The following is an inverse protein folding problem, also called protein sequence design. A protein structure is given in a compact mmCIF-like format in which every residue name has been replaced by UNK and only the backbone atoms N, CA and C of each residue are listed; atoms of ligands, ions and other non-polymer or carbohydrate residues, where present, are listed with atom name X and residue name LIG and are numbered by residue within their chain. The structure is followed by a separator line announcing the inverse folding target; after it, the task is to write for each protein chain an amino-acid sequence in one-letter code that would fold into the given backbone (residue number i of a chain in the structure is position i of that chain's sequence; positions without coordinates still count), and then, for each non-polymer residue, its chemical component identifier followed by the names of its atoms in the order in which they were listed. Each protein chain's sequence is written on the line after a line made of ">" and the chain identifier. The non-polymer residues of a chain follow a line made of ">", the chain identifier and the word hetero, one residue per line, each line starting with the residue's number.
data_IF_596977169851
#
_entry.id   IF_596977169851
#
_cell.length_a   1.000
_cell.length_b   1.000
_cell.length_c   1.000
_cell.angle_alpha   90.00
_cell.angle_beta   90.00
_cell.angle_gamma   90.00
#
_symmetry.space_group_name_H-M   'P 1'
#
loop_
_entity.id
_entity.type
_entity.pdbx_description
1 polymer ?
#
# COMPACT_ATOMS: atom_id res chain seq x y z
N UNK A 1 -9.32 24.73 9.44
CA UNK A 1 -8.02 24.49 9.80
C UNK A 1 -7.20 23.18 9.80
N UNK A 2 -7.26 22.01 9.21
CA UNK A 2 -6.55 21.29 9.91
C UNK A 2 -4.96 21.10 10.33
N UNK A 3 -4.09 20.45 11.20
CA UNK A 3 -3.08 20.82 11.62
C UNK A 3 -2.06 19.42 11.31
N UNK A 4 -2.98 18.13 11.30
CA UNK A 4 -2.37 17.13 10.41
C UNK A 4 -3.52 16.63 9.27
N UNK A 5 -2.49 15.96 7.94
CA UNK A 5 -3.17 15.79 7.28
C UNK A 5 -2.70 14.14 6.95
N UNK A 6 -3.50 13.10 6.77
CA UNK A 6 -2.90 11.57 6.24
C UNK A 6 -3.57 11.59 5.14
N UNK A 7 -3.17 11.32 3.85
CA UNK A 7 -3.56 11.27 2.46
C UNK A 7 -3.13 9.60 2.02
N UNK A 8 -3.77 9.06 2.15
CA UNK A 8 -3.91 6.99 1.61
C UNK A 8 -5.01 6.56 0.43
N UNK A 9 -4.78 8.13 -0.60
CA UNK A 9 -5.85 7.42 -1.73
C UNK A 9 -4.40 6.75 -3.02
N UNK A 10 -4.93 6.04 -3.21
CA UNK A 10 -4.05 5.25 -4.32
C UNK A 10 -5.17 3.70 -5.14
N UNK A 11 -4.35 4.26 -6.56
CA UNK A 11 -4.60 3.49 -7.45
C UNK A 11 -4.26 2.27 -8.28
N UNK A 12 -4.66 1.15 -7.62
CA UNK A 12 -3.52 0.13 -8.81
C UNK A 12 -3.55 -0.12 -9.51
N UNK A 13 -2.56 -0.13 -10.01
CA UNK A 13 -1.41 -0.02 -11.62
C UNK A 13 -1.79 1.44 -11.91
N UNK A 14 -1.73 2.30 -11.55
CA UNK A 14 -1.68 4.10 -11.73
C UNK A 14 -0.88 4.57 -10.80
N UNK A 15 -0.80 5.90 -11.37
CA UNK A 15 0.29 6.69 -10.31
C UNK A 15 -0.84 7.34 -9.39
N UNK A 16 -0.22 7.63 -8.04
CA UNK A 16 -1.36 8.21 -7.03
C UNK A 16 -1.92 9.79 -8.10
N UNK A 17 -2.97 10.25 -7.34
CA UNK A 17 -4.19 11.33 -7.76
C UNK A 17 -2.97 12.74 -6.94
N UNK A 18 -2.82 13.80 -7.43
CA UNK A 18 -2.43 14.98 -6.61
C UNK A 18 -3.51 15.22 -6.37
N UNK A 19 -3.80 15.28 -5.34
CA UNK A 19 -5.12 16.16 -4.48
C UNK A 19 -4.81 17.18 -3.21
N UNK A 20 -3.79 17.22 -3.05
CA UNK A 20 -3.58 18.15 -2.48
C UNK A 20 -1.97 19.08 -3.06
N UNK A 21 -2.22 20.37 -3.71
CA UNK A 21 -1.50 21.18 -4.07
C UNK A 21 -0.64 21.93 -3.56
N UNK A 22 0.27 22.14 -3.78
CA UNK A 22 1.71 23.55 -2.78
C UNK A 22 0.78 24.40 -2.78
N UNK A 23 -0.35 25.69 -3.49
CA UNK A 23 -0.67 26.34 -2.99
C UNK A 23 -1.83 25.96 -1.66
N UNK A 24 -2.28 24.44 -1.60
CA UNK A 24 -3.29 24.22 -0.58
C UNK A 24 -2.13 24.32 0.70
N UNK A 25 -0.93 23.53 0.48
CA UNK A 25 -0.13 23.47 1.65
C UNK A 25 0.34 24.59 2.58
N UNK A 26 0.50 25.74 1.32
CA UNK A 26 1.26 27.49 1.63
C UNK A 26 0.15 27.46 2.73
N UNK A 27 -1.45 27.44 2.41
CA UNK A 27 -2.12 28.12 3.57
C UNK A 27 -2.48 27.62 4.76
N UNK A 28 -1.54 26.15 5.09
CA UNK A 28 -1.70 25.50 6.22
C UNK A 28 -1.01 26.06 7.17
N UNK A 29 -1.19 26.30 8.59
CA UNK A 29 -0.50 26.40 10.09
C UNK A 29 1.03 25.78 9.64
N UNK A 30 2.08 27.43 9.98
CA UNK A 30 3.01 27.09 10.13
C UNK A 30 3.45 25.67 11.63
N UNK A 31 4.18 24.91 11.19
CA UNK A 31 4.32 23.42 12.21
C UNK A 31 3.20 22.74 11.76
N UNK A 32 2.28 22.53 10.67
CA UNK A 32 1.56 21.27 10.42
C UNK A 32 2.16 20.41 9.73
N UNK A 33 2.05 18.96 9.70
CA UNK A 33 2.09 18.07 8.94
C UNK A 33 0.88 17.32 8.74
N UNK A 34 1.90 17.10 6.76
CA UNK A 34 1.14 15.85 6.19
C UNK A 34 1.91 14.48 6.14
N UNK A 35 1.33 13.85 6.20
CA UNK A 35 1.73 11.68 6.11
C UNK A 35 1.18 11.62 4.52
N UNK A 36 2.18 11.07 3.83
CA UNK A 36 1.71 11.16 2.32
C UNK A 36 1.95 9.50 2.00
N UNK A 37 0.62 8.82 2.53
CA UNK A 37 1.21 7.27 2.29
C UNK A 37 1.32 6.67 0.92
N UNK A 38 1.01 7.26 0.20
CA UNK A 38 1.04 6.96 -1.40
C UNK A 38 2.13 7.73 -2.08
N UNK A 39 3.23 8.26 -1.42
CA UNK A 39 4.51 8.24 -1.88
C UNK A 39 5.25 7.48 -2.86
N UNK A 40 5.12 6.42 -2.77
CA UNK A 40 5.90 5.20 -3.69
C UNK A 40 5.12 5.25 -5.07
N UNK A 41 3.86 5.99 -5.21
CA UNK A 41 3.20 5.79 -6.22
C UNK A 41 3.17 6.92 -7.29
N UNK A 42 3.93 8.01 -6.70
CA UNK A 42 3.61 9.42 -7.39
C UNK A 42 3.53 10.21 -6.27
N UNK A 43 2.96 9.89 -4.68
CA UNK A 43 2.25 10.56 -4.03
C UNK A 43 0.88 11.49 -4.17
N UNK A 44 0.00 11.83 -3.23
CA UNK A 44 -1.25 12.55 -3.53
C UNK A 44 -0.55 14.06 -2.81
N UNK A 45 0.37 14.24 -2.41
CA UNK A 45 0.70 15.70 -1.77
C UNK A 45 1.90 16.21 -3.00
N UNK A 46 1.79 16.82 -3.61
CA UNK A 46 2.86 18.10 -4.23
C UNK A 46 3.99 18.82 -3.61
N UNK A 47 5.08 18.14 -3.61
CA UNK A 47 6.41 18.82 -2.89
C UNK A 47 6.57 17.45 -2.16
N UNK A 48 6.14 16.14 -2.04
CA UNK A 48 6.55 14.80 -1.50
C UNK A 48 7.18 14.31 -2.06
N UNK A 49 8.04 13.77 -1.37
CA UNK A 49 9.76 12.68 -1.76
C UNK A 49 9.49 11.06 -1.13
N UNK A 50 10.22 10.50 -1.95
CA UNK A 50 10.07 8.75 -0.83
C UNK A 50 11.10 9.30 -0.65
N UNK A 51 11.04 8.67 0.80
CA UNK A 51 12.03 8.40 1.89
C UNK A 51 12.47 9.96 2.53
N UNK A 52 11.73 10.94 2.31
CA UNK A 52 12.16 12.16 2.70
C UNK A 52 11.24 12.91 3.55
N UNK A 53 11.62 13.85 4.55
CA UNK A 53 10.53 14.83 5.24
C UNK A 53 10.73 15.83 4.54
N UNK A 54 9.90 16.62 4.19
CA UNK A 54 10.25 18.06 2.92
C UNK A 54 9.70 18.97 4.10
N UNK A 55 10.27 19.89 4.16
CA UNK A 55 9.70 21.60 4.83
C UNK A 55 9.38 22.65 4.07
N UNK A 56 8.16 23.05 3.88
CA UNK A 56 7.88 23.95 2.69
C UNK A 56 8.55 25.17 3.47
N UNK A 57 8.44 26.33 2.82
CA UNK A 57 8.81 27.72 2.78
C UNK A 57 8.30 28.21 4.65
N UNK A 58 6.81 27.53 4.18
CA UNK A 58 5.45 27.99 5.21
C UNK A 58 5.92 27.35 6.10
N UNK A 59 7.11 26.64 6.61
CA UNK A 59 7.19 25.45 7.69
C UNK A 59 6.06 24.43 8.11
N UNK A 60 5.65 23.89 6.41
CA UNK A 60 4.73 22.48 6.90
C UNK A 60 6.03 21.71 6.50
N UNK A 61 5.82 20.15 7.43
CA UNK A 61 6.05 19.47 6.93
C UNK A 61 5.63 17.54 6.16
N UNK A 62 6.45 17.29 5.27
CA UNK A 62 5.64 16.78 4.45
C UNK A 62 5.75 15.51 4.44
N UNK A 63 5.93 14.18 5.31
CA UNK A 63 6.44 12.97 5.56
C UNK A 63 6.13 12.34 4.09
N UNK A 64 6.96 11.85 3.30
CA UNK A 64 6.97 10.65 2.31
C UNK A 64 7.75 9.67 2.87
N UNK A 65 7.31 9.00 3.79
CA UNK A 65 7.33 7.68 4.15
C UNK A 65 7.29 6.06 3.57
N UNK A 66 7.97 5.65 2.66
CA UNK A 66 7.92 4.07 1.65
C UNK A 66 8.14 3.58 3.00
N UNK A 67 6.98 2.13 2.50
CA UNK A 67 7.04 0.40 3.33
C UNK A 67 6.67 0.95 4.86
N UNK A 68 5.78 1.99 5.31
CA UNK A 68 5.37 1.69 6.24
C UNK A 68 5.01 0.65 7.32
N UNK A 69 4.23 -0.13 6.33
CA UNK A 69 4.12 -1.73 7.11
C UNK A 69 5.69 -2.42 8.39
N UNK A 70 6.99 -1.62 7.18
CA UNK A 70 8.11 -1.87 7.94
C UNK A 70 8.32 -1.08 9.36
N UNK A 71 7.67 0.20 9.67
CA UNK A 71 7.79 0.68 10.92
C UNK A 71 7.17 0.38 11.90
N UNK A 72 6.13 -1.20 11.71
CA UNK A 72 5.75 -1.75 12.91
C UNK A 72 5.90 -3.13 12.39
N UNK A 73 7.52 -3.65 12.14
CA UNK A 73 7.59 -4.50 11.50
C UNK A 73 7.22 -6.26 12.06
N UNK A 74 7.14 -6.06 13.41
CA UNK A 74 6.38 -7.47 14.36
C UNK A 74 5.59 -7.48 14.08
N UNK A 75 4.61 -6.20 14.28
CA UNK A 75 3.33 -6.54 14.02
C UNK A 75 2.42 -6.97 12.67
N UNK A 76 3.43 -6.01 11.83
CA UNK A 76 3.25 -6.34 10.08
C UNK A 76 3.54 -7.98 9.69
N UNK A 77 4.63 -8.33 10.61
CA UNK A 77 4.99 -10.19 9.99
C UNK A 77 3.83 -10.77 11.01
N UNK A 78 3.45 -10.80 12.19
CA UNK A 78 2.77 -11.71 12.43
C UNK A 78 0.91 -11.40 11.48
N UNK A 79 1.00 -10.44 11.09
CA UNK A 79 -0.54 -10.50 10.38
C UNK A 79 -0.23 -11.02 9.08
N UNK A 80 0.78 -10.89 8.27
CA UNK A 80 1.03 -11.16 6.89
C UNK A 80 1.35 -12.73 6.98
N UNK A 81 1.78 -13.69 8.37
CA UNK A 81 2.44 -14.66 8.33
C UNK A 81 1.24 -15.41 8.57
N UNK A 82 -0.10 -14.50 9.38
CA UNK A 82 -1.38 -15.76 9.54
C UNK A 82 -2.03 -15.39 8.47
N UNK A 83 -2.28 -14.23 7.43
CA UNK A 83 -2.52 -14.73 6.18
C UNK A 83 -2.37 -15.27 5.32
N UNK A 84 -1.03 -15.99 5.19
CA UNK A 84 -0.45 -16.71 4.45
C UNK A 84 -0.53 -18.40 5.02
N UNK A 85 -0.89 -18.11 6.18
CA UNK A 85 -0.96 -19.54 6.62
C UNK A 85 -2.38 -19.95 6.44
N UNK A 86 -3.23 -19.19 6.93
CA UNK A 86 -4.51 -18.85 7.05
C UNK A 86 -4.87 -19.42 4.73
N UNK A 87 -4.58 -19.07 4.16
CA UNK A 87 -4.59 -19.61 2.68
C UNK A 87 -3.32 -20.62 2.38
N UNK A 88 -2.49 -21.32 2.75
CA UNK A 88 -1.87 -22.39 2.81
C UNK A 88 -3.09 -23.51 2.83
N UNK A 89 -3.66 -23.56 4.12
CA UNK A 89 -4.57 -24.20 4.83
C UNK A 89 -5.45 -24.96 3.64
N UNK A 90 -5.75 -23.93 2.74
CA UNK A 90 -7.19 -23.91 1.61
C UNK A 90 -6.15 -25.35 0.85
N UNK A 91 -5.10 -25.20 0.24
CA UNK A 91 -4.30 -25.75 -0.64
C UNK A 91 -4.24 -27.20 -0.19
N UNK A 92 -4.82 -27.85 1.03
CA UNK A 92 -5.07 -28.96 1.31
C UNK A 92 -6.17 -29.70 1.38
N UNK A 93 -6.38 -31.11 0.72
CA UNK A 93 -7.43 -31.69 1.38
C UNK A 93 -7.87 -32.24 2.73
N UNK A 94 -9.23 -33.05 2.56
CA UNK A 94 -9.16 -33.36 3.97
C UNK A 94 -8.41 -34.88 4.68
N UNK A 95 -7.35 -35.16 3.97
CA UNK A 95 -6.74 -36.24 3.91
C UNK A 95 -5.36 -35.78 3.66
N UNK A 96 -5.05 -34.45 3.69
CA UNK A 96 -3.79 -33.65 4.00
C UNK A 96 -3.14 -33.89 2.64
N UNK A 97 -3.51 -34.19 1.66
CA UNK A 97 -2.56 -33.97 0.18
C UNK A 97 -2.43 -32.45 0.00
N UNK A 98 -1.67 -32.14 -0.38
CA UNK A 98 -1.44 -30.99 -1.71
C UNK A 98 -2.26 -31.20 -2.87
N UNK A 99 -3.53 -30.43 -2.91
CA UNK A 99 -4.53 -30.35 -3.59
C UNK A 99 -4.87 -28.78 -4.28
N UNK A 100 -4.58 -27.92 -5.37
CA UNK A 100 -4.87 -27.01 -5.94
C UNK A 100 -6.43 -27.17 -6.47
N UNK A 101 -7.36 -26.53 -5.76
CA UNK A 101 -8.98 -26.84 -6.03
C UNK A 101 -9.35 -25.35 -7.22
N UNK A 102 -8.46 -25.43 -8.43
CA UNK A 102 -8.90 -24.57 -9.55
C UNK A 102 -10.65 -23.99 -9.46
N UNK A 103 -11.13 -24.35 -8.86
CA UNK A 103 -13.10 -24.22 -8.74
C UNK A 103 -13.20 -23.63 -7.39
N UNK A 104 -12.04 -23.24 -6.80
CA UNK A 104 -12.75 -22.25 -5.76
C UNK A 104 -11.85 -20.66 -6.09
N UNK A 105 -12.92 -20.03 -5.15
CA UNK A 105 -12.86 -18.59 -5.70
C UNK A 105 -11.49 -17.97 -5.60
N UNK A 106 -11.13 -18.09 -4.22
CA UNK A 106 -9.89 -17.72 -3.63
C UNK A 106 -8.87 -18.07 -4.52
N UNK A 107 -8.70 -19.52 -4.85
CA UNK A 107 -7.55 -19.89 -4.96
C UNK A 107 -7.68 -19.90 -6.88
N UNK A 108 -8.28 -20.02 -7.22
CA UNK A 108 -8.47 -19.24 -8.52
C UNK A 108 -8.02 -18.08 -8.77
N UNK A 109 -8.66 -16.92 -8.07
CA UNK A 109 -8.12 -15.51 -8.52
C UNK A 109 -6.39 -14.98 -7.83
N UNK A 110 -5.92 -16.17 -7.28
CA UNK A 110 -4.52 -15.96 -6.70
C UNK A 110 -3.76 -16.51 -7.51
N UNK A 111 -4.19 -17.55 -8.18
CA UNK A 111 -2.93 -18.59 -9.34
C UNK A 111 -2.73 -17.78 -10.57
N UNK A 112 -1.80 -17.37 -10.38
CA UNK A 112 -1.21 -16.41 -11.77
C UNK A 112 -0.47 -17.28 -12.62
N UNK A 113 0.30 -18.40 -12.26
CA UNK A 113 0.75 -19.15 -13.19
C UNK A 113 0.46 -20.81 -12.25
N UNK A 114 0.43 -22.33 -13.38
CA UNK A 114 0.55 -23.05 -13.31
C UNK A 114 0.65 -24.61 -14.06
N UNK A 115 1.87 -25.19 -14.18
CA UNK A 115 1.83 -26.22 -15.13
C UNK A 115 3.09 -25.88 -15.89
N UNK A 116 3.59 -24.91 -15.87
CA UNK A 116 4.24 -23.91 -16.86
C UNK A 116 3.16 -22.90 -17.66
N UNK A 117 1.88 -23.10 -17.44
CA UNK A 117 0.90 -21.70 -18.21
C UNK A 117 0.91 -20.65 -16.79
N UNK A 118 0.70 -19.17 -17.97
CA UNK A 118 0.55 -18.30 -17.68
C UNK A 118 -1.17 -18.20 -17.92
N UNK A 119 -2.01 -17.84 -16.19
CA UNK A 119 -2.96 -17.86 -15.97
C UNK A 119 -3.32 -17.02 -15.74
N UNK A 120 -2.79 -16.02 -15.36
CA UNK A 120 -3.09 -14.26 -15.14
C UNK A 120 -3.77 -13.80 -16.59
N UNK A 121 -4.88 -13.37 -16.42
CA UNK A 121 -5.53 -12.94 -18.01
C UNK A 121 -5.67 -11.23 -17.52
N UNK A 122 -4.58 -10.54 -17.57
CA UNK A 122 -4.52 -8.82 -17.57
C UNK A 122 -5.46 -8.30 -19.19
N UNK A 123 -6.41 -7.91 -17.61
CA UNK A 123 -7.82 -7.29 -18.32
C UNK A 123 -6.97 -5.90 -18.67
#
# INVERSE_FOLDING_TARGET
>A
NADIVITTALLPGRDAPRLIKAETVAKMKPGSVILDMAVETGGNVEGSKVGETVVTENGVKILGIPNIPATVATEASALYARNVFNFVETLFDKEKNFAINQEDEIQKALLVTHGGQVLLKRG
#
